data_IF_843627511898
#
_entry.id   IF_843627511898
#
_cell.length_a   1.000
_cell.length_b   1.000
_cell.length_c   1.000
_cell.angle_alpha   90.00
_cell.angle_beta   90.00
_cell.angle_gamma   90.00
#
_symmetry.space_group_name_H-M   'P 1'
#
loop_
_entity.id
_entity.type
_entity.pdbx_description
1 polymer ?
#
# COMPACT_ATOMS: atom_id res chain seq x y z
N UNK A 1 28.93 47.26 13.97
CA UNK A 1 28.50 46.27 13.17
C UNK A 1 26.94 45.76 13.41
N UNK A 2 26.05 46.02 12.93
CA UNK A 2 24.94 45.81 13.09
C UNK A 2 24.40 43.99 12.56
N UNK A 3 24.58 43.52 12.90
CA UNK A 3 23.40 42.18 12.58
C UNK A 3 22.11 42.37 12.91
N UNK A 4 21.59 43.15 12.37
CA UNK A 4 19.63 43.29 12.80
C UNK A 4 19.09 41.84 12.24
N UNK A 5 18.41 41.72 13.47
CA UNK A 5 17.82 40.08 12.96
C UNK A 5 16.61 40.05 11.94
N UNK A 6 16.66 39.54 11.03
CA UNK A 6 15.92 39.01 10.15
C UNK A 6 14.16 39.05 10.45
N UNK A 7 13.80 39.86 9.86
CA UNK A 7 12.08 40.41 9.90
C UNK A 7 11.37 38.80 10.12
N UNK A 8 10.42 38.88 10.64
CA UNK A 8 9.49 37.85 10.92
C UNK A 8 8.60 37.55 10.00
N UNK A 9 8.53 38.57 9.23
CA UNK A 9 7.71 39.30 8.06
C UNK A 9 8.26 38.45 6.24
N UNK A 10 9.26 38.14 6.98
CA UNK A 10 10.27 37.72 5.68
C UNK A 10 10.40 36.06 5.58
N UNK A 11 10.35 35.36 7.04
CA UNK A 11 9.89 33.78 7.26
C UNK A 11 8.51 33.84 6.58
N UNK A 12 7.46 34.48 6.77
CA UNK A 12 6.44 34.36 6.57
C UNK A 12 5.84 34.30 5.18
N UNK A 13 6.77 34.89 4.06
CA UNK A 13 6.32 34.88 2.52
C UNK A 13 7.26 34.03 2.11
N UNK A 14 8.19 33.47 2.52
CA UNK A 14 9.04 32.25 2.43
C UNK A 14 8.10 31.10 2.08
N UNK A 15 7.60 31.33 3.37
CA UNK A 15 7.13 29.61 3.62
C UNK A 15 5.65 29.44 2.63
N UNK A 16 4.84 30.87 2.26
CA UNK A 16 3.86 30.44 1.45
C UNK A 16 4.29 30.14 0.25
N UNK A 17 5.40 31.06 -0.70
CA UNK A 17 6.04 30.56 -1.55
C UNK A 17 6.41 28.89 -1.48
N UNK A 18 7.24 29.18 -0.65
CA UNK A 18 7.75 27.31 -0.75
C UNK A 18 6.16 26.34 -1.19
N UNK A 19 5.01 26.55 -0.17
CA UNK A 19 3.91 25.77 -0.20
C UNK A 19 3.45 25.86 -1.47
N UNK A 20 2.91 27.01 -2.16
CA UNK A 20 3.01 27.19 -3.43
C UNK A 20 3.57 26.37 -4.73
N UNK A 21 5.18 26.75 -4.11
CA UNK A 21 5.98 25.90 -5.13
C UNK A 21 5.46 23.92 -5.30
N UNK A 22 5.40 23.60 -3.88
CA UNK A 22 5.05 22.22 -3.50
C UNK A 22 3.79 21.98 -4.19
N UNK A 23 3.08 23.02 -4.34
CA UNK A 23 1.47 22.82 -4.90
C UNK A 23 1.50 22.18 -6.13
N UNK A 24 2.41 23.09 -6.76
CA UNK A 24 2.85 22.90 -8.34
C UNK A 24 3.33 21.80 -8.98
N UNK A 25 4.49 21.39 -8.11
CA UNK A 25 4.75 19.92 -8.37
C UNK A 25 3.91 19.07 -8.33
N UNK A 26 3.22 18.95 -7.25
CA UNK A 26 2.12 17.96 -6.75
C UNK A 26 0.94 17.75 -7.86
N UNK A 27 1.12 18.93 -8.37
CA UNK A 27 -0.55 19.11 -9.81
C UNK A 27 0.43 18.14 -10.52
N UNK A 28 1.08 18.02 -11.19
CA UNK A 28 2.17 16.89 -11.93
C UNK A 28 2.07 15.56 -11.84
N UNK A 29 1.16 15.16 -10.57
CA UNK A 29 1.04 13.82 -10.55
C UNK A 29 -0.75 13.23 -10.33
N UNK A 30 -1.52 12.67 -10.87
CA UNK A 30 -2.59 12.44 -11.16
C UNK A 30 -3.11 11.51 -10.15
N UNK A 31 -2.44 11.18 -9.54
CA UNK A 31 -2.70 10.16 -8.50
C UNK A 31 -2.63 10.68 -6.90
N UNK A 32 -4.05 10.95 -6.24
CA UNK A 32 -4.10 11.78 -5.08
C UNK A 32 -3.60 11.25 -3.92
N UNK A 33 -3.40 10.02 -4.25
CA UNK A 33 -3.00 9.07 -2.95
C UNK A 33 -1.17 9.65 -3.07
N UNK A 34 -0.74 9.38 -4.06
CA UNK A 34 0.74 9.84 -4.52
C UNK A 34 0.80 11.32 -3.80
N UNK A 35 0.15 12.06 -4.29
CA UNK A 35 0.13 13.78 -4.20
C UNK A 35 0.14 13.50 -2.13
N UNK A 36 -0.66 12.96 -2.16
CA UNK A 36 -0.89 13.55 -0.78
C UNK A 36 0.32 12.65 0.15
N UNK A 37 0.87 11.46 -0.01
CA UNK A 37 2.35 11.05 0.69
C UNK A 37 3.22 11.60 0.24
N UNK A 38 3.71 12.41 -1.42
CA UNK A 38 4.87 13.16 -1.53
C UNK A 38 4.67 14.51 -0.98
N UNK A 39 3.50 15.31 -0.59
CA UNK A 39 2.99 16.22 0.22
C UNK A 39 3.43 16.23 1.76
N UNK A 40 3.10 15.51 2.36
CA UNK A 40 3.80 14.84 3.86
C UNK A 40 5.26 14.51 4.22
N UNK A 41 5.75 14.13 2.70
CA UNK A 41 7.14 13.95 2.83
C UNK A 41 7.91 14.91 2.61
N UNK A 42 7.73 15.63 1.63
CA UNK A 42 8.35 17.33 1.33
C UNK A 42 8.06 18.22 2.82
N UNK A 43 6.73 18.41 3.44
CA UNK A 43 6.70 19.23 4.52
C UNK A 43 7.43 18.82 5.56
N UNK A 44 7.73 17.71 5.51
CA UNK A 44 8.42 17.00 6.82
C UNK A 44 9.90 17.60 6.17
N UNK A 45 10.32 17.48 5.10
CA UNK A 45 11.69 18.12 4.91
C UNK A 45 11.91 19.48 4.90
N UNK A 46 10.79 20.11 4.19
CA UNK A 46 10.41 21.77 4.77
C UNK A 46 10.62 21.74 6.38
N UNK A 47 10.36 21.92 7.53
CA UNK A 47 10.11 21.49 8.67
C UNK A 47 11.51 21.66 9.25
N UNK A 48 12.13 20.33 9.17
CA UNK A 48 13.85 20.07 8.96
C UNK A 48 14.43 21.29 8.94
N UNK A 49 14.20 21.56 7.55
CA UNK A 49 15.49 22.75 7.04
C UNK A 49 15.12 24.06 7.48
N UNK A 50 13.41 24.08 7.70
CA UNK A 50 13.24 25.21 8.56
C UNK A 50 14.25 25.75 9.98
N UNK A 51 14.01 24.58 10.38
CA UNK A 51 14.70 24.70 12.16
C UNK A 51 15.71 24.51 12.35
N UNK A 52 16.62 24.50 10.93
CA UNK A 52 18.40 24.48 10.72
C UNK A 52 18.39 25.85 9.98
N UNK A 53 17.33 26.72 9.86
CA UNK A 53 17.31 27.95 9.53
C UNK A 53 18.27 27.64 7.74
N UNK A 54 17.95 26.65 6.98
CA UNK A 54 18.01 26.45 5.54
C UNK A 54 16.91 26.44 4.58
N UNK A 55 16.87 27.35 4.15
CA UNK A 55 15.82 27.37 2.91
C UNK A 55 15.66 26.43 2.16
N UNK A 56 14.72 26.15 1.56
CA UNK A 56 14.26 24.91 0.72
C UNK A 56 15.03 25.20 -0.59
N UNK A 57 15.12 25.80 -1.33
CA UNK A 57 15.51 26.27 -2.59
C UNK A 57 17.25 26.28 -2.71
N UNK A 58 17.79 26.26 -1.34
CA UNK A 58 19.16 27.05 -1.26
C UNK A 58 19.78 25.92 -0.37
N UNK A 59 19.17 24.50 -0.15
CA UNK A 59 19.46 23.47 0.57
C UNK A 59 20.29 22.37 -0.56
N UNK A 60 21.81 21.96 0.20
CA UNK A 60 22.26 21.11 -0.19
C UNK A 60 22.74 20.08 0.14
N UNK A 61 23.19 18.86 0.04
CA UNK A 61 23.55 17.65 -0.09
C UNK A 61 23.42 17.27 1.39
N UNK A 62 24.48 18.16 1.90
CA UNK A 62 24.13 17.76 3.46
C UNK A 62 23.71 17.77 4.33
N UNK A 63 23.00 19.31 3.93
CA UNK A 63 21.42 19.27 4.64
C UNK A 63 20.05 18.08 4.63
N UNK A 64 20.46 17.60 3.50
CA UNK A 64 19.16 16.53 3.09
C UNK A 64 20.12 14.87 3.49
N UNK A 65 20.94 14.74 3.94
CA UNK A 65 22.22 14.07 4.61
C UNK A 65 21.77 13.80 5.75
N UNK A 66 21.93 15.52 6.95
CA UNK A 66 21.21 15.71 8.37
C UNK A 66 19.62 15.00 8.30
N UNK A 67 18.79 15.36 7.55
CA UNK A 67 17.32 14.79 7.57
C UNK A 67 17.61 13.57 7.22
N UNK A 68 17.72 12.72 6.44
CA UNK A 68 17.95 11.40 6.70
C UNK A 68 18.39 10.98 7.94
N UNK A 69 19.32 11.46 8.65
CA UNK A 69 19.95 10.79 9.91
C UNK A 69 19.14 11.33 11.47
N UNK A 70 18.53 12.39 11.32
CA UNK A 70 17.07 13.02 11.52
C UNK A 70 16.12 11.87 12.02
N UNK A 71 15.84 11.54 10.88
CA UNK A 71 14.45 10.88 10.22
C UNK A 71 14.90 8.59 11.34
N UNK A 72 16.23 8.65 11.22
CA UNK A 72 16.62 7.50 11.78
C UNK A 72 16.23 7.83 12.88
N UNK A 73 17.25 8.78 13.81
CA UNK A 73 16.74 8.96 15.02
C UNK A 73 15.61 9.20 15.72
N UNK A 74 14.74 9.31 15.13
CA UNK A 74 13.17 9.58 15.14
C UNK A 74 12.77 8.55 15.47
N UNK A 75 13.28 6.99 15.08
CA UNK A 75 12.49 5.71 14.92
C UNK A 75 12.10 5.28 13.50
N UNK A 76 12.44 6.12 12.54
CA UNK A 76 11.96 5.78 10.99
C UNK A 76 12.99 4.90 10.55
N UNK A 77 11.84 3.61 10.18
CA UNK A 77 12.11 2.69 9.37
C UNK A 77 13.09 3.09 7.74
N UNK A 78 14.37 2.18 7.56
CA UNK A 78 15.10 2.57 6.51
C UNK A 78 14.14 2.70 5.22
N UNK A 79 12.93 1.79 5.14
CA UNK A 79 11.63 1.38 3.84
C UNK A 79 10.96 3.35 3.66
N UNK A 80 11.02 3.79 4.95
CA UNK A 80 10.77 4.89 5.60
C UNK A 80 11.35 6.30 4.62
N UNK A 81 12.97 6.06 5.68
CA UNK A 81 13.93 6.98 5.15
C UNK A 81 13.77 7.28 3.40
N UNK A 82 13.91 5.96 2.84
CA UNK A 82 14.60 5.65 1.58
C UNK A 82 13.01 6.46 0.78
N UNK A 83 12.35 6.28 1.01
CA UNK A 83 11.11 7.04 0.64
C UNK A 83 10.99 8.19 0.52
N UNK A 84 10.82 9.23 2.39
CA UNK A 84 11.06 10.48 1.99
C UNK A 84 12.32 11.04 1.17
N UNK A 85 13.37 10.58 0.98
CA UNK A 85 14.53 10.98 0.38
C UNK A 85 13.89 11.01 -1.45
N UNK A 86 13.43 10.11 -1.81
CA UNK A 86 12.60 9.47 -2.79
C UNK A 86 12.23 10.87 -3.11
N UNK A 87 10.83 11.69 -2.63
CA UNK A 87 10.05 12.13 -2.38
C UNK A 87 10.72 13.70 -2.47
N UNK A 88 12.03 13.50 -1.16
CA UNK A 88 13.12 14.92 -1.87
C UNK A 88 13.48 14.68 -3.08
N UNK A 89 14.20 14.09 -3.72
CA UNK A 89 14.79 14.02 -5.41
C UNK A 89 14.13 14.32 -6.37
N UNK A 90 12.50 13.74 -6.17
CA UNK A 90 11.85 14.32 -6.86
C UNK A 90 11.66 15.58 -7.62
N UNK A 91 11.00 16.47 -5.95
CA UNK A 91 10.61 17.45 -5.93
C UNK A 91 11.71 18.51 -6.36
N UNK A 92 13.49 17.92 -6.28
CA UNK A 92 14.24 19.17 -6.55
C UNK A 92 14.78 18.98 -8.41
N UNK A 93 14.26 17.66 -8.55
CA UNK A 93 14.46 17.09 -10.29
C UNK A 93 13.19 18.28 -10.88
N UNK A 94 12.20 18.37 -10.21
CA UNK A 94 10.97 19.44 -10.80
C UNK A 94 11.10 20.85 -10.63
N UNK A 95 12.22 20.97 -9.46
CA UNK A 95 12.39 22.61 -9.27
C UNK A 95 14.06 22.95 -10.25
N UNK A 96 14.52 22.12 -10.64
CA UNK A 96 15.60 21.94 -11.85
C UNK A 96 14.86 22.20 -13.13
N UNK A 97 13.58 21.41 -13.25
CA UNK A 97 13.05 21.82 -14.62
C UNK A 97 12.49 23.18 -14.43
N UNK A 98 12.03 23.47 -13.83
CA UNK A 98 11.46 25.27 -13.46
C UNK A 98 12.39 25.98 -13.00
N UNK A 99 13.73 25.80 -13.04
CA UNK A 99 14.73 26.85 -13.35
C UNK A 99 14.63 27.46 -11.53
N UNK A 100 13.82 26.68 -10.91
CA UNK A 100 14.15 27.44 -9.10
C UNK A 100 15.25 27.32 -8.71
N UNK A 101 16.37 26.20 -9.47
CA UNK A 101 17.75 26.02 -8.75
C UNK A 101 18.36 25.12 -10.23
N UNK A 102 19.97 25.17 -10.04
CA UNK A 102 20.83 25.14 -10.89
C UNK A 102 20.52 23.66 -11.44
N UNK A 103 20.75 23.44 -9.92
CA UNK A 103 21.23 21.74 -9.18
C UNK A 103 20.40 21.23 -8.56
N UNK A 104 19.98 19.44 -8.92
CA UNK A 104 19.28 19.11 -7.54
C UNK A 104 20.45 18.24 -6.64
N UNK A 105 20.13 19.25 -5.52
CA UNK A 105 20.57 18.64 -4.41
C UNK A 105 20.84 16.80 -3.67
N UNK A 106 19.56 16.50 -4.19
CA UNK A 106 18.98 15.22 -4.01
C UNK A 106 19.79 14.40 -4.93
N UNK A 107 20.57 14.41 -5.97
CA UNK A 107 21.55 13.55 -6.74
C UNK A 107 22.16 12.51 -6.98
N UNK A 108 23.06 12.98 -5.61
CA UNK A 108 24.11 11.78 -5.32
C UNK A 108 23.74 11.41 -4.02
N UNK A 109 22.39 11.44 -3.46
CA UNK A 109 22.05 10.66 -2.14
C UNK A 109 22.18 9.36 -1.67
N UNK A 110 22.69 9.05 -0.94
CA UNK A 110 23.02 7.24 -0.58
C UNK A 110 21.44 7.04 0.01
N UNK A 111 20.23 6.48 -0.31
CA UNK A 111 19.69 5.99 0.24
C UNK A 111 19.51 4.67 1.16
N UNK A 112 19.08 4.65 2.18
CA UNK A 112 19.19 3.19 2.66
C UNK A 112 19.04 2.33 2.06
N UNK A 113 19.52 0.99 2.01
CA UNK A 113 19.52 -0.34 1.32
C UNK A 113 17.68 -1.15 1.96
N UNK A 114 17.16 -0.95 1.36
CA UNK A 114 15.92 -1.73 1.62
C UNK A 114 16.17 -3.14 1.44
N UNK A 115 16.24 -4.11 2.02
CA UNK A 115 16.23 -5.39 1.44
C UNK A 115 14.67 -5.58 1.26
N UNK A 116 14.60 -6.23 -0.47
CA UNK A 116 13.49 -6.32 -1.15
C UNK A 116 13.11 -7.50 -0.91
N UNK A 117 13.95 -8.49 0.18
CA UNK A 117 14.02 -9.56 0.88
C UNK A 117 12.93 -9.99 2.12
N UNK A 118 13.56 -8.86 3.10
CA UNK A 118 12.60 -8.68 3.94
C UNK A 118 11.80 -8.21 4.21
N UNK A 119 10.61 -8.79 4.30
CA UNK A 119 9.03 -8.58 4.61
C UNK A 119 9.29 -8.35 6.18
N UNK A 120 9.36 -6.85 6.98
CA UNK A 120 9.50 -7.55 8.16
C UNK A 120 7.59 -7.89 9.10
N UNK A 121 6.68 -7.80 7.89
CA UNK A 121 5.13 -8.22 8.11
C UNK A 121 5.18 -9.58 8.02
N UNK A 122 4.99 -10.47 9.16
CA UNK A 122 4.46 -11.54 9.24
C UNK A 122 3.35 -11.81 8.61
N UNK A 123 2.84 -12.63 7.62
CA UNK A 123 1.36 -13.03 7.55
C UNK A 123 0.81 -13.74 8.71
N UNK A 124 -0.25 -13.89 8.76
CA UNK A 124 -1.24 -14.76 9.95
C UNK A 124 -0.90 -16.26 9.70
N UNK A 125 -0.75 -16.93 10.63
CA UNK A 125 -0.70 -18.05 10.18
C UNK A 125 -2.42 -19.01 9.50
N UNK A 126 -2.88 -19.95 9.53
CA UNK A 126 -3.54 -20.74 9.16
C UNK A 126 -5.15 -20.55 10.02
N UNK A 127 -4.32 -21.01 11.26
CA UNK A 127 -5.54 -21.27 12.61
C UNK A 127 -5.94 -19.29 12.21
N UNK A 128 -4.78 -18.50 13.00
CA UNK A 128 -5.26 -16.98 13.10
C UNK A 128 -6.17 -16.57 12.09
N UNK A 129 -5.98 -17.09 10.75
CA UNK A 129 -6.67 -16.66 9.25
C UNK A 129 -8.10 -17.43 9.65
N UNK A 130 -8.30 -18.77 10.28
CA UNK A 130 -9.42 -19.25 10.45
C UNK A 130 -10.37 -17.94 11.61
N UNK A 131 -9.47 -18.37 12.65
CA UNK A 131 -9.88 -17.27 14.08
C UNK A 131 -10.52 -16.19 13.69
N UNK A 132 -9.72 -15.45 12.58
CA UNK A 132 -10.19 -14.04 12.02
C UNK A 132 -11.41 -14.29 11.01
N UNK A 133 -11.76 -15.25 10.57
CA UNK A 133 -12.84 -15.59 9.62
C UNK A 133 -14.32 -15.77 10.51
N UNK A 134 -14.01 -16.82 11.43
CA UNK A 134 -15.46 -16.96 12.19
C UNK A 134 -15.25 -15.34 13.05
N UNK A 135 -14.52 -14.69 14.21
CA UNK A 135 -14.79 -13.50 14.30
C UNK A 135 -16.24 -12.67 13.48
N UNK A 136 -14.92 -12.77 12.06
CA UNK A 136 -15.45 -12.29 10.93
C UNK A 136 -17.31 -12.30 10.98
N UNK A 137 -17.44 -13.39 11.26
CA UNK A 137 -18.87 -13.54 10.95
C UNK A 137 -20.03 -13.27 11.81
N UNK A 138 -19.47 -13.59 13.07
CA UNK A 138 -20.08 -12.89 14.07
C UNK A 138 -20.37 -12.19 14.21
N UNK A 139 -19.09 -10.77 13.81
CA UNK A 139 -19.45 -9.09 13.57
C UNK A 139 -20.17 -8.85 13.29
N UNK A 140 -20.62 -8.90 11.45
CA UNK A 140 -21.16 -8.50 10.57
C UNK A 140 -20.99 -9.39 8.98
N UNK A 141 -22.12 -9.67 8.32
CA UNK A 141 -21.74 -10.04 7.07
C UNK A 141 -20.92 -9.21 5.95
N UNK A 142 -21.22 -7.83 6.14
CA UNK A 142 -20.08 -6.80 5.33
C UNK A 142 -18.51 -7.30 5.69
N UNK A 143 -18.05 -6.99 7.32
CA UNK A 143 -16.96 -7.51 7.38
C UNK A 143 -16.71 -8.67 7.28
N UNK A 144 -17.37 -9.75 7.02
CA UNK A 144 -16.83 -11.25 6.92
C UNK A 144 -16.82 -11.57 5.26
N UNK A 145 -17.56 -10.82 4.43
CA UNK A 145 -17.31 -10.83 3.09
C UNK A 145 -16.21 -10.26 2.73
N UNK A 146 -15.87 -9.02 3.12
CA UNK A 146 -14.12 -8.26 2.98
C UNK A 146 -13.76 -9.01 3.13
N UNK A 147 -13.46 -9.69 4.91
CA UNK A 147 -12.43 -10.21 5.35
C UNK A 147 -11.79 -11.62 4.31
N UNK A 148 -13.13 -12.69 4.11
CA UNK A 148 -13.24 -13.53 3.09
C UNK A 148 -12.15 -13.53 1.75
N UNK A 149 -13.34 -12.34 1.59
CA UNK A 149 -12.37 -11.86 -0.28
C UNK A 149 -10.62 -11.54 -0.32
N UNK A 150 -10.36 -11.03 0.56
CA UNK A 150 -8.87 -10.39 0.84
C UNK A 150 -8.31 -11.64 1.29
N UNK A 151 -8.78 -12.52 1.98
CA UNK A 151 -8.23 -13.76 2.54
C UNK A 151 -7.78 -15.01 1.41
N UNK A 152 -9.22 -15.13 0.77
CA UNK A 152 -8.92 -15.77 -0.66
C UNK A 152 -8.53 -15.65 -1.70
N UNK A 153 -8.46 -14.25 -2.25
CA UNK A 153 -7.96 -13.79 -3.47
C UNK A 153 -6.80 -13.03 -3.38
N UNK A 154 -6.59 -12.25 -1.86
CA UNK A 154 -5.20 -11.51 -2.21
C UNK A 154 -5.44 -10.35 -2.90
N UNK A 155 -6.66 -9.96 -3.13
CA UNK A 155 -7.32 -8.38 -4.07
C UNK A 155 -6.25 -6.99 -3.00
N UNK A 156 -6.30 -6.17 -3.52
CA UNK A 156 -5.76 -4.91 -2.66
C UNK A 156 -7.17 -4.43 -2.29
N UNK A 157 -7.50 -3.82 -1.24
CA UNK A 157 -8.52 -3.44 -0.33
C UNK A 157 -9.49 -2.37 -1.23
N UNK A 158 -8.44 -1.76 -2.25
CA UNK A 158 -8.89 -0.52 -2.50
C UNK A 158 -9.32 -1.13 -3.74
N UNK A 159 -8.65 -2.35 -4.42
CA UNK A 159 -9.28 -3.10 -5.72
C UNK A 159 -11.08 -3.32 -4.70
N UNK A 160 -10.82 -4.20 -3.94
CA UNK A 160 -12.26 -4.75 -3.39
C UNK A 160 -13.21 -3.61 -2.92
N UNK A 161 -12.85 -2.34 -1.94
CA UNK A 161 -13.56 -1.39 -2.31
C UNK A 161 -14.29 -0.54 -3.76
N UNK A 162 -13.87 -0.28 -4.54
CA UNK A 162 -14.32 -0.09 -5.38
C UNK A 162 -14.80 -1.00 -6.82
N UNK A 163 -14.88 -2.40 -6.42
CA UNK A 163 -15.69 -3.46 -6.92
C UNK A 163 -17.47 -2.96 -6.72
N UNK A 164 -17.82 -3.39 -8.20
CA UNK A 164 -19.61 -2.91 -8.46
C UNK A 164 -20.36 -4.04 -8.20
N UNK A 165 -21.34 -4.30 -8.00
CA UNK A 165 -22.36 -5.40 -7.83
C UNK A 165 -22.31 -6.33 -9.47
N UNK A 166 -22.67 -5.15 -10.39
CA UNK A 166 -21.93 -5.88 -11.89
C UNK A 166 -20.81 -6.26 -12.06
N UNK A 167 -20.15 -6.08 -11.26
CA UNK A 167 -19.11 -7.05 -11.30
C UNK A 167 -18.86 -8.26 -10.72
N UNK A 168 -19.48 -8.26 -9.87
CA UNK A 168 -20.04 -9.86 -9.00
C UNK A 168 -20.46 -10.78 -9.86
N UNK A 169 -20.00 -11.74 -10.37
CA UNK A 169 -20.55 -13.25 -11.04
C UNK A 169 -20.51 -14.41 -9.56
N UNK A 170 -21.03 -15.84 -10.28
CA UNK A 170 -21.13 -16.81 -9.62
C UNK A 170 -20.10 -17.17 -8.73
N UNK A 171 -18.89 -17.36 -9.95
CA UNK A 171 -17.07 -17.64 -9.50
C UNK A 171 -16.44 -16.63 -9.58
N UNK A 172 -16.70 -15.32 -9.79
CA UNK A 172 -15.80 -14.49 -10.48
C UNK A 172 -16.17 -12.74 -9.97
N UNK A 173 -14.82 -11.97 -9.72
CA UNK A 173 -14.74 -10.88 -9.52
C UNK A 173 -13.97 -10.05 -10.24
N UNK A 174 -15.04 -8.67 -11.05
CA UNK A 174 -14.28 -8.50 -11.90
C UNK A 174 -13.90 -6.24 -10.85
N UNK A 175 -12.68 -6.40 -11.08
CA UNK A 175 -11.68 -5.33 -10.41
C UNK A 175 -11.18 -4.50 -11.14
N UNK A 176 -10.93 -3.07 -10.25
CA UNK A 176 -9.99 -2.10 -11.49
C UNK A 176 -8.44 -2.28 -10.68
N UNK A 177 -7.81 -2.60 -11.62
CA UNK A 177 -6.43 -2.63 -10.97
C UNK A 177 -5.85 -1.37 -11.05
N UNK A 178 -4.74 -0.63 -10.45
CA UNK A 178 -3.86 0.65 -10.15
C UNK A 178 -3.72 0.82 -12.09
N UNK A 179 -4.37 2.05 -12.10
CA UNK A 179 -3.80 2.18 -13.69
C UNK A 179 -5.34 1.90 -14.45
N UNK A 180 -6.09 1.94 -13.82
CA UNK A 180 -7.51 1.55 -14.82
C UNK A 180 -7.79 0.59 -15.35
N UNK A 181 -6.40 -0.67 -15.54
CA UNK A 181 -6.73 -1.84 -15.74
C UNK A 181 -7.95 -2.97 -15.28
N UNK A 182 -8.75 -3.29 -15.89
CA UNK A 182 -9.66 -4.30 -15.41
C UNK A 182 -9.40 -5.43 -15.42
N UNK A 183 -9.44 -6.56 -14.43
CA UNK A 183 -8.92 -7.79 -14.65
C UNK A 183 -10.30 -8.52 -13.54
N UNK A 184 -10.16 -9.87 -14.01
CA UNK A 184 -11.55 -11.17 -13.17
C UNK A 184 -9.82 -11.67 -12.57
N UNK A 185 -11.05 -11.94 -10.99
CA UNK A 185 -10.62 -12.67 -9.91
C UNK A 185 -11.39 -13.22 -9.78
N UNK A 186 -10.76 -15.12 -9.83
CA UNK A 186 -12.04 -15.94 -9.74
C UNK A 186 -12.10 -16.21 -8.02
N UNK A 187 -13.26 -16.30 -8.05
CA UNK A 187 -14.09 -16.85 -6.16
C UNK A 187 -14.16 -18.09 -5.61
N UNK A 188 -13.43 -18.63 -4.95
CA UNK A 188 -13.86 -19.36 -4.34
C UNK A 188 -15.40 -19.59 -3.83
N UNK A 189 -15.74 -20.70 -3.87
CA UNK A 189 -17.96 -20.47 -3.77
C UNK A 189 -18.27 -20.32 -2.35
N UNK A 190 -17.16 -20.68 -1.45
CA UNK A 190 -17.67 -19.61 -0.07
C UNK A 190 -17.42 -18.25 -0.04
N UNK A 191 -16.63 -17.86 -0.91
CA UNK A 191 -16.40 -16.38 -0.73
C UNK A 191 -17.33 -16.02 -1.73
N UNK A 192 -18.02 -16.40 -2.90
CA UNK A 192 -19.17 -15.99 -3.74
C UNK A 192 -20.06 -16.12 -2.88
N UNK A 193 -20.47 -16.52 -2.45
CA UNK A 193 -21.57 -16.71 -1.05
C UNK A 193 -21.59 -15.88 -0.11
N UNK A 194 -20.18 -15.36 0.43
CA UNK A 194 -20.29 -14.34 1.77
C UNK A 194 -20.43 -13.14 0.89
N UNK A 195 -20.04 -12.75 -0.51
CA UNK A 195 -20.27 -11.65 -1.33
C UNK A 195 -21.82 -11.46 -1.39
N UNK A 196 -22.16 -12.56 -1.68
CA UNK A 196 -24.12 -12.55 -2.52
C UNK A 196 -24.98 -12.33 -1.25
N UNK A 197 -24.45 -13.03 -0.02
CA UNK A 197 -25.00 -12.93 1.38
C UNK A 197 -25.23 -11.24 1.27
N UNK A 198 -24.26 -10.60 1.19
CA UNK A 198 -24.00 -8.88 1.48
C UNK A 198 -24.73 -8.22 0.41
N UNK A 199 -24.87 -8.75 -0.73
CA UNK A 199 -25.83 -8.03 -1.55
C UNK A 199 -27.35 -8.26 -1.44
N UNK A 200 -27.39 -9.38 -0.92
CA UNK A 200 -28.75 -9.98 -0.88
C UNK A 200 -29.26 -10.74 -2.61
N UNK A 201 -28.33 -10.56 -3.42
CA UNK A 201 -28.07 -11.14 -4.65
C UNK A 201 -28.37 -12.52 -4.65
N UNK A 202 -29.39 -13.31 -5.03
CA UNK A 202 -28.94 -14.78 -5.86
C UNK A 202 -27.96 -15.59 -6.74
N UNK A 203 -27.25 -14.59 -7.06
CA UNK A 203 -26.11 -15.29 -7.99
C UNK A 203 -26.17 -15.21 -9.59
N UNK A 204 -27.53 -15.38 -9.90
CA UNK A 204 -28.14 -16.11 -10.91
C UNK A 204 -28.07 -15.06 -12.21
N UNK A 205 -28.04 -13.70 -12.05
CA UNK A 205 -28.22 -12.58 -12.80
C UNK A 205 -26.85 -11.94 -12.63
N UNK A 206 -26.09 -11.37 -13.74
CA UNK A 206 -25.72 -10.39 -14.13
C UNK A 206 -26.69 -9.02 -13.98
N UNK A 207 -26.38 -8.41 -13.15
CA UNK A 207 -27.10 -7.12 -12.56
C UNK A 207 -27.37 -6.39 -14.09
N UNK A 208 -28.63 -6.67 -14.62
CA UNK A 208 -28.67 -5.53 -15.82
C UNK A 208 -29.96 -4.10 -15.88
N UNK A 209 -28.77 -3.16 -15.73
CA UNK A 209 -29.44 -1.70 -15.21
C UNK A 209 -28.87 -0.94 -14.68
N UNK A 210 -29.22 -0.13 -13.93
CA UNK A 210 -28.47 1.41 -13.15
C UNK A 210 -27.62 0.19 -11.77
N UNK A 211 -28.26 -0.78 -11.37
CA UNK A 211 -27.83 -1.66 -10.33
C UNK A 211 -26.57 -1.90 -10.83
N UNK A 212 -25.94 -1.95 -11.91
CA UNK A 212 -24.52 -2.31 -12.30
C UNK A 212 -23.51 -1.72 -11.56
N UNK A 213 -23.57 0.01 -11.78
CA UNK A 213 -22.56 0.93 -10.87
C UNK A 213 -22.49 0.95 -9.63
N UNK A 214 -23.23 0.06 -9.20
CA UNK A 214 -23.12 0.15 -7.37
C UNK A 214 -22.21 -0.83 -6.60
N UNK A 215 -21.68 0.39 -6.07
CA UNK A 215 -20.33 -0.15 -5.13
C UNK A 215 -20.40 -1.26 -3.84
N UNK A 216 -19.93 -2.84 -4.06
CA UNK A 216 -20.05 -3.66 -3.58
C UNK A 216 -20.02 -3.45 -1.90
N UNK A 217 -18.64 -2.66 -1.28
CA UNK A 217 -18.62 -2.52 -0.02
C UNK A 217 -19.25 -0.90 0.44
N UNK A 218 -20.62 -0.80 1.15
CA UNK A 218 -20.94 0.49 1.45
C UNK A 218 -21.51 0.22 2.73
N UNK A 219 -21.62 1.73 3.67
CA UNK A 219 -22.07 1.97 4.29
C UNK A 219 -23.71 1.54 5.26
N UNK A 220 -23.92 1.55 6.38
CA UNK A 220 -25.02 1.09 6.43
C UNK A 220 -26.17 2.46 5.70
N UNK A 221 -25.68 3.61 5.89
CA UNK A 221 -26.99 4.08 4.22
C UNK A 221 -26.28 4.85 2.87
N UNK A 222 -25.63 3.39 2.73
CA UNK A 222 -25.17 3.52 1.18
C UNK A 222 -24.12 4.22 0.48
N UNK A 223 -23.24 5.13 1.68
CA UNK A 223 -22.33 5.40 1.41
C UNK A 223 -21.26 4.61 1.27
N UNK A 224 -19.84 5.25 -0.18
CA UNK A 224 -19.07 4.61 0.23
C UNK A 224 -18.29 4.35 1.25
N UNK A 225 -17.87 2.84 1.35
CA UNK A 225 -17.17 2.67 2.69
C UNK A 225 -15.51 2.99 2.71
N UNK A 226 -15.15 4.01 3.33
CA UNK A 226 -13.52 4.46 3.33
C UNK A 226 -12.78 3.52 3.67
N UNK A 227 -11.53 3.49 2.96
CA UNK A 227 -10.15 2.55 3.01
C UNK A 227 -10.04 2.75 4.46
N UNK A 228 -10.09 4.11 5.38
CA UNK A 228 -9.44 4.01 6.63
C UNK A 228 -10.13 3.45 7.49
N UNK A 229 -11.88 3.19 7.31
CA UNK A 229 -12.68 2.71 8.24
C UNK A 229 -12.91 1.27 7.83
N UNK A 230 -12.65 0.59 6.80
CA UNK A 230 -12.38 -0.51 6.45
C UNK A 230 -11.23 -1.50 7.58
N UNK A 231 -10.15 -0.10 6.95
CA UNK A 231 -8.65 -1.27 7.72
C UNK A 231 -9.27 -0.47 9.00
N UNK A 232 -9.62 0.24 9.93
CA UNK A 232 -9.48 -0.09 11.52
C UNK A 232 -10.42 -1.39 11.57
N UNK A 233 -11.63 -1.38 10.81
CA UNK A 233 -12.56 -2.53 11.37
C UNK A 233 -11.64 -4.07 11.31
N UNK A 234 -10.54 -3.95 10.51
CA UNK A 234 -10.02 -5.02 10.78
C UNK A 234 -9.14 -5.50 11.22
N UNK A 235 -8.37 -4.25 11.74
CA UNK A 235 -7.21 -4.02 12.73
C UNK A 235 -8.04 -4.36 14.40
N UNK A 236 -9.64 -3.48 14.29
CA UNK A 236 -10.51 -4.30 15.72
C UNK A 236 -10.74 -5.36 15.77
N UNK A 237 -11.31 -6.06 14.28
CA UNK A 237 -11.47 -7.36 14.41
C UNK A 237 -10.17 -8.70 15.19
N UNK A 238 -9.19 -8.27 14.58
CA UNK A 238 -8.20 -9.13 14.83
C UNK A 238 -8.01 -8.84 16.35
N UNK A 239 -8.16 -7.80 16.88
CA UNK A 239 -7.93 -7.63 18.43
C UNK A 239 -9.23 -8.39 19.29
N UNK A 240 -10.18 -8.95 18.32
CA UNK A 240 -11.59 -9.51 19.47
C UNK A 240 -11.34 -10.90 18.84
N UNK A 241 -10.31 -11.27 17.83
CA UNK A 241 -9.68 -12.91 17.78
C UNK A 241 -8.64 -12.74 18.29
N UNK A 242 -8.58 -12.30 19.24
CA UNK A 242 -6.77 -12.21 19.86
C UNK A 242 -5.97 -12.08 19.03
N UNK A 243 -5.70 -11.87 17.56
CA UNK A 243 -4.40 -12.05 17.16
C UNK A 243 -3.60 -11.03 17.77
N UNK A 244 -2.56 -11.17 17.71
CA UNK A 244 -1.22 -10.32 18.04
C UNK A 244 -0.67 -9.11 17.34
N UNK A 245 -0.89 -10.16 15.79
CA UNK A 245 -0.05 -9.01 14.66
C UNK A 245 -1.57 -8.14 14.16
N UNK A 246 -1.08 -7.06 14.02
CA UNK A 246 -1.93 -5.65 14.31
C UNK A 246 -2.74 -6.09 12.63
N UNK A 247 -3.43 -6.41 12.69
CA UNK A 247 -4.55 -7.24 11.50
C UNK A 247 -4.84 -6.01 10.10
N UNK A 248 -4.16 -5.74 9.25
CA UNK A 248 -4.43 -4.78 8.15
C UNK A 248 -4.53 -5.91 6.79
N UNK A 249 -5.21 -4.87 5.63
CA UNK A 249 -5.34 -5.28 4.59
C UNK A 249 -4.06 -5.57 3.94
N UNK A 250 -3.17 -5.19 3.96
CA UNK A 250 -1.50 -5.69 3.77
C UNK A 250 -1.55 -7.03 4.44
N UNK A 251 -1.65 -7.46 5.96
CA UNK A 251 -1.25 -9.22 6.16
C UNK A 251 -2.60 -9.49 5.75
N UNK A 252 -3.09 -9.03 5.28
CA UNK A 252 -4.20 -10.18 4.59
C UNK A 252 -4.17 -10.57 3.14
N UNK A 253 -3.41 -9.77 2.51
CA UNK A 253 -2.73 -9.95 1.16
C UNK A 253 -1.39 -10.88 1.52
N UNK A 254 -0.22 -10.24 2.36
CA UNK A 254 0.61 -11.27 2.83
C UNK A 254 0.16 -12.57 3.44
N UNK A 255 -0.86 -12.90 4.07
CA UNK A 255 -1.29 -14.24 4.56
C UNK A 255 -1.60 -14.93 3.39
N UNK A 256 -2.26 -14.76 2.27
CA UNK A 256 -3.10 -15.03 0.94
C UNK A 256 -1.53 -15.49 0.57
N UNK A 257 -0.74 -14.97 0.32
CA UNK A 257 0.79 -14.90 -0.29
C UNK A 257 1.06 -16.16 0.16
N UNK A 258 1.25 -16.03 1.44
CA UNK A 258 2.12 -16.91 2.27
C UNK A 258 1.57 -18.50 2.22
N UNK A 259 0.61 -18.46 2.89
CA UNK A 259 -1.00 -19.48 2.52
C UNK A 259 -0.68 -20.64 0.99
N UNK A 260 -0.99 -19.71 -0.29
CA UNK A 260 -0.83 -19.76 -1.22
C UNK A 260 0.28 -21.27 -2.07
N UNK A 261 1.48 -19.97 -1.64
CA UNK A 261 2.93 -20.70 -1.65
C UNK A 261 3.24 -22.16 -0.74
N UNK A 262 2.69 -22.32 0.31
CA UNK A 262 2.20 -23.19 1.32
C UNK A 262 1.80 -24.28 0.76
N UNK A 263 0.73 -24.05 -0.14
CA UNK A 263 -0.14 -24.81 -0.52
C UNK A 263 0.18 -25.26 -2.00
N UNK A 264 1.47 -24.99 -2.60
CA UNK A 264 2.49 -25.16 -3.46
C UNK A 264 1.86 -25.00 -4.91
N UNK A 265 1.18 -23.53 -4.69
CA UNK A 265 0.78 -22.65 -5.94
C UNK A 265 2.05 -21.85 -6.68
N UNK A 266 2.44 -22.38 -7.58
CA UNK A 266 3.50 -21.96 -8.20
C UNK A 266 3.77 -20.30 -8.32
N UNK A 267 5.11 -19.83 -7.91
CA UNK A 267 5.20 -18.63 -7.76
C UNK A 267 4.51 -17.57 -8.87
N UNK A 268 4.96 -18.06 -10.13
CA UNK A 268 4.19 -17.07 -10.98
C UNK A 268 3.05 -16.70 -11.45
N UNK A 269 2.21 -18.03 -11.11
CA UNK A 269 0.23 -18.19 -10.89
C UNK A 269 0.26 -17.36 -9.88
N UNK A 270 1.01 -17.07 -8.29
CA UNK A 270 0.63 -16.11 -7.48
C UNK A 270 0.96 -14.49 -7.85
N UNK A 271 2.09 -14.94 -8.95
CA UNK A 271 2.20 -13.46 -9.02
C UNK A 271 1.04 -12.60 -9.92
N UNK A 272 0.78 -13.30 -11.24
CA UNK A 272 -0.33 -13.10 -11.78
C UNK A 272 -1.52 -13.05 -11.35
N UNK A 273 -1.92 -13.87 -10.25
CA UNK A 273 -3.43 -13.77 -9.40
C UNK A 273 -3.29 -12.35 -8.73
N UNK A 274 -2.18 -12.07 -7.90
CA UNK A 274 -2.09 -10.80 -6.87
C UNK A 274 -1.92 -9.47 -8.07
N UNK A 275 -1.54 -9.50 -9.83
CA UNK A 275 -1.10 -8.46 -10.31
C UNK A 275 0.08 -8.20 -9.77
N UNK A 276 1.27 -7.99 -9.87
CA UNK A 276 2.51 -8.06 -9.36
C UNK A 276 3.28 -7.67 -10.96
N UNK A 277 3.18 -6.41 -11.41
CA UNK A 277 4.08 -6.17 -12.57
C UNK A 277 5.51 -6.59 -12.32
N UNK A 278 6.17 -6.45 -10.91
CA UNK A 278 7.44 -6.44 -10.88
C UNK A 278 7.66 -8.18 -9.76
N UNK A 279 8.63 -8.76 -10.51
CA UNK A 279 8.59 -10.24 -9.82
C UNK A 279 8.99 -10.07 -8.06
N UNK A 280 9.68 -9.47 -8.26
CA UNK A 280 10.62 -8.89 -6.75
C UNK A 280 9.72 -8.69 -5.90
N UNK A 281 8.86 -8.42 -5.85
CA UNK A 281 6.96 -8.04 -5.62
C UNK A 281 7.26 -9.72 -4.08
N UNK A 282 6.67 -10.45 -5.64
CA UNK A 282 6.50 -11.83 -5.22
C UNK A 282 7.11 -12.46 -4.42
N UNK A 283 8.59 -12.29 -4.70
CA UNK A 283 9.22 -13.44 -4.18
C UNK A 283 10.03 -12.84 -2.93
N UNK A 284 9.18 -11.97 -2.40
CA UNK A 284 9.22 -11.41 -1.10
C UNK A 284 8.07 -12.39 0.01
N UNK A 285 7.76 -13.07 -0.87
CA UNK A 285 6.45 -14.22 0.19
C UNK A 285 7.27 -15.56 0.22
N UNK A 286 8.48 -15.85 -0.51
CA UNK A 286 9.27 -16.64 -0.99
C UNK A 286 10.09 -17.53 0.61
N UNK A 287 9.76 -17.20 1.34
CA UNK A 287 10.46 -17.58 1.98
C UNK A 287 11.13 -19.48 2.31
N UNK A 288 10.74 -19.98 1.82
CA UNK A 288 10.96 -21.63 1.39
C UNK A 288 12.09 -21.51 0.18
N UNK A 289 12.20 -20.39 -0.27
CA UNK A 289 13.58 -20.61 -1.49
C UNK A 289 15.03 -21.19 -0.59
N UNK A 290 15.14 -21.17 0.52
CA UNK A 290 16.40 -21.56 1.06
C UNK A 290 16.23 -22.75 1.88
N UNK A 291 15.80 -23.60 1.95
CA UNK A 291 15.52 -25.02 2.73
C UNK A 291 15.99 -25.25 1.58
N UNK A 292 16.85 -26.54 2.29
CA UNK A 292 17.67 -27.49 1.67
C UNK A 292 16.60 -28.66 0.99
N UNK A 293 15.54 -28.52 1.39
CA UNK A 293 14.45 -29.77 0.97
C UNK A 293 13.82 -29.49 -0.26
N UNK A 294 13.82 -28.15 -0.57
CA UNK A 294 13.42 -27.35 -1.49
C UNK A 294 14.46 -26.77 -3.16
N UNK A 295 15.46 -27.74 -2.78
CA UNK A 295 16.40 -28.03 -4.29
C UNK A 295 16.19 -28.51 -5.43
N UNK A 296 16.12 -27.59 -6.34
CA UNK A 296 16.15 -28.06 -7.53
C UNK A 296 17.03 -29.76 -7.84
N UNK A 297 17.95 -29.39 -7.29
CA UNK A 297 19.37 -30.91 -7.60
C UNK A 297 18.29 -32.15 -6.79
N UNK A 298 17.36 -32.00 -6.12
CA UNK A 298 16.71 -32.78 -5.41
C UNK A 298 15.82 -33.99 -6.07
N UNK A 299 14.51 -32.70 -6.47
CA UNK A 299 13.67 -32.50 -7.36
C UNK A 299 14.18 -33.48 -8.90
N UNK A 300 15.02 -32.99 -9.51
CA UNK A 300 16.01 -33.77 -10.48
C UNK A 300 16.53 -35.07 -10.48
N UNK A 301 16.74 -35.33 -9.11
CA UNK A 301 17.92 -36.43 -8.68
C UNK A 301 16.54 -37.30 -8.54
N UNK A 302 15.60 -36.78 -8.55
CA UNK A 302 14.73 -38.01 -8.44
C UNK A 302 13.87 -38.41 -9.68
N UNK A 303 14.12 -37.79 -10.23
CA UNK A 303 13.75 -38.10 -11.85
C UNK A 303 14.40 -39.55 -12.33
N UNK A 304 15.67 -39.31 -11.73
CA UNK A 304 16.82 -40.06 -12.38
C UNK A 304 17.11 -41.80 -11.42
N UNK A 305 16.06 -42.02 -10.19
CA UNK A 305 16.11 -42.82 -9.39
C UNK A 305 14.66 -43.89 -9.77
#
# INVERSE_FOLDING_TARGET
MDASPSSPAIRGRNADQHRSRIGAWLASYDSQNTRAAYRRDVLLLLRHLDAHGTDLLTARRRDLDLFARAQRHTGASPATVARRLAAASAFYRYAVLEEWIATNPAHHLRRPRVDADETTTAGLSRREAEDLLTAAQEHSVRVHALVDLLLCTGVRISEALTATTGGLGADRLVITRKGGARAVVHLPERTAAALHAMTGSTGTELATGNESDQLLFTTSTGAPWARTDAARALTRLGRCAGIRTRVTPHVLRHTHATLALRAGVALHHLQDSLGHKDPRTTRRYDRARTRLENSSARTVGDLFT
#
